data_IF_545846143964
#
_entry.id   IF_545846143964
#
_cell.length_a   1.000
_cell.length_b   1.000
_cell.length_c   1.000
_cell.angle_alpha   90.00
_cell.angle_beta   90.00
_cell.angle_gamma   90.00
#
_symmetry.space_group_name_H-M   'P 1'
#
loop_
_entity.id
_entity.type
_entity.pdbx_description
1 polymer ?
#
# COMPACT_ATOMS: atom_id res chain seq x y z
N UNK A 1 14.41 55.22 13.05
CA UNK A 1 13.94 54.37 12.37
C UNK A 1 14.18 52.61 12.34
N UNK A 2 12.74 52.23 12.73
CA UNK A 2 12.75 50.99 13.04
C UNK A 2 12.63 49.97 12.28
N UNK A 3 13.27 48.80 11.55
CA UNK A 3 13.40 48.03 10.92
C UNK A 3 12.41 46.89 11.38
N UNK A 4 11.06 46.41 10.50
CA UNK A 4 10.64 45.43 11.28
C UNK A 4 10.95 44.51 10.63
N UNK A 5 11.92 43.26 10.72
CA UNK A 5 12.51 41.88 10.63
C UNK A 5 11.15 41.23 10.25
N UNK A 6 10.40 41.10 8.77
CA UNK A 6 9.60 39.74 8.31
C UNK A 6 9.71 38.40 8.64
N UNK A 7 9.64 38.24 9.32
CA UNK A 7 10.40 36.49 8.43
C UNK A 7 8.94 35.91 8.30
N UNK A 8 9.38 36.03 7.04
CA UNK A 8 8.76 34.89 5.59
C UNK A 8 8.89 33.71 6.63
N UNK A 9 8.05 32.44 7.00
CA UNK A 9 7.46 30.99 7.41
C UNK A 9 7.60 30.29 6.32
N UNK A 10 8.50 29.92 5.87
CA UNK A 10 8.64 29.08 4.06
C UNK A 10 8.05 27.59 4.61
N UNK A 11 6.57 27.49 4.41
CA UNK A 11 5.59 26.56 5.00
C UNK A 11 6.46 25.17 3.99
N UNK A 12 7.36 24.19 4.71
CA UNK A 12 7.44 23.47 4.38
C UNK A 12 6.38 22.24 3.44
N UNK A 13 5.92 21.87 2.54
CA UNK A 13 5.39 20.93 2.21
C UNK A 13 5.46 19.40 2.71
N UNK A 14 5.60 18.91 3.97
CA UNK A 14 5.96 17.94 4.48
C UNK A 14 5.56 16.53 3.61
N UNK A 15 5.89 15.71 2.93
CA UNK A 15 5.40 14.53 2.22
C UNK A 15 4.51 13.88 3.28
N UNK A 16 3.04 13.17 3.36
CA UNK A 16 2.74 11.96 4.27
C UNK A 16 3.45 11.06 4.24
N UNK A 17 3.93 10.74 5.27
CA UNK A 17 5.00 9.67 6.22
C UNK A 17 3.98 8.42 5.60
N UNK A 18 4.87 7.13 5.84
CA UNK A 18 3.77 5.79 6.54
C UNK A 18 3.23 5.90 7.64
N UNK A 19 3.45 6.51 8.63
CA UNK A 19 2.54 6.75 9.54
C UNK A 19 1.27 7.23 9.20
N UNK A 20 1.63 8.52 8.43
CA UNK A 20 0.09 9.25 8.28
C UNK A 20 -0.35 8.62 7.23
N UNK A 21 -0.53 7.80 6.59
CA UNK A 21 -1.15 7.04 5.59
C UNK A 21 -1.82 6.27 6.30
N UNK A 22 -1.28 4.73 7.42
CA UNK A 22 -1.63 4.00 8.40
C UNK A 22 -2.99 5.03 9.22
N UNK A 23 -2.98 6.22 9.29
CA UNK A 23 -3.47 6.95 10.19
C UNK A 23 -4.93 7.49 9.52
N UNK A 24 -4.51 7.47 8.30
CA UNK A 24 -5.72 8.07 7.45
C UNK A 24 -6.36 6.96 6.56
N UNK A 25 -5.52 5.87 6.55
CA UNK A 25 -6.65 4.51 6.38
C UNK A 25 -7.61 4.20 7.58
N UNK A 26 -6.87 4.21 8.73
CA UNK A 26 -8.04 3.86 10.14
C UNK A 26 -9.05 4.26 9.92
N UNK A 27 -8.53 6.29 9.93
CA UNK A 27 -10.20 7.38 9.43
C UNK A 27 -10.75 6.92 8.26
N UNK A 28 -10.81 6.52 7.37
CA UNK A 28 -11.99 5.78 6.56
C UNK A 28 -13.27 5.25 7.06
N UNK A 29 -14.05 5.29 7.93
CA UNK A 29 -15.21 4.19 8.13
C UNK A 29 -15.79 3.58 6.89
N UNK A 30 -15.71 2.61 7.29
CA UNK A 30 -16.23 1.97 5.72
C UNK A 30 -18.24 2.09 5.84
N UNK A 31 -18.45 2.39 4.91
CA UNK A 31 -19.74 2.55 5.02
C UNK A 31 -20.61 1.23 5.15
N UNK A 32 -20.82 1.44 6.75
CA UNK A 32 -21.40 0.09 6.60
C UNK A 32 -23.38 0.13 6.43
N UNK A 33 -23.63 -0.73 5.30
CA UNK A 33 -24.71 -1.02 5.19
C UNK A 33 -26.10 -1.19 6.16
N UNK A 34 -26.95 -1.30 6.59
CA UNK A 34 -27.64 -1.60 7.54
C UNK A 34 -27.71 -3.24 7.01
N UNK A 35 -27.38 -4.03 8.24
CA UNK A 35 -27.51 -5.40 8.54
C UNK A 35 -29.16 -5.83 8.32
N UNK A 36 -29.38 -6.67 7.69
CA UNK A 36 -30.79 -7.24 7.36
C UNK A 36 -31.03 -7.64 8.36
N UNK A 37 -31.73 -7.35 9.55
CA UNK A 37 -32.25 -8.47 10.16
C UNK A 37 -33.32 -9.97 10.03
N UNK A 38 -33.17 -10.84 9.91
CA UNK A 38 -33.85 -12.17 9.22
C UNK A 38 -33.38 -13.87 9.54
N UNK A 39 -34.17 -14.65 9.38
CA UNK A 39 -33.05 -15.85 9.03
C UNK A 39 -32.34 -15.72 7.61
N UNK A 40 -30.87 -15.90 8.09
CA UNK A 40 -29.46 -15.78 7.18
C UNK A 40 -29.51 -15.87 5.72
N UNK A 41 -29.80 -14.10 5.36
CA UNK A 41 -29.64 -14.07 3.99
C UNK A 41 -28.41 -14.07 3.91
N UNK A 42 -27.68 -14.88 3.41
CA UNK A 42 -26.18 -14.89 3.08
C UNK A 42 -26.21 -14.19 1.81
N UNK A 43 -26.58 -14.29 1.03
CA UNK A 43 -26.83 -13.77 -0.58
C UNK A 43 -27.18 -12.37 -0.39
N UNK A 44 -27.42 -11.68 0.61
CA UNK A 44 -27.42 -10.14 0.61
C UNK A 44 -26.34 -9.38 1.48
N UNK A 45 -25.47 -10.37 2.12
CA UNK A 45 -23.93 -9.87 2.76
C UNK A 45 -23.30 -9.82 1.49
N UNK A 46 -22.60 -8.98 0.69
CA UNK A 46 -21.78 -9.14 -0.15
C UNK A 46 -20.54 -9.32 0.61
N UNK A 47 -20.33 -10.86 -0.11
CA UNK A 47 -19.06 -10.83 0.59
C UNK A 47 -17.66 -10.07 -0.05
N UNK A 48 -17.84 -9.48 -1.02
CA UNK A 48 -16.59 -8.58 -1.53
C UNK A 48 -17.11 -8.10 -2.50
N UNK A 49 -18.14 -7.19 -2.67
CA UNK A 49 -18.49 -6.26 -4.03
C UNK A 49 -16.81 -5.59 -4.55
N UNK A 50 -15.93 -6.09 -5.46
CA UNK A 50 -14.82 -5.32 -5.86
C UNK A 50 -15.78 -4.11 -6.63
N UNK A 51 -15.18 -2.99 -6.66
CA UNK A 51 -15.38 -1.94 -7.03
C UNK A 51 -16.67 -1.72 -8.35
N UNK A 52 -17.77 -1.25 -7.84
CA UNK A 52 -19.08 -2.05 -8.52
C UNK A 52 -18.93 -1.26 -9.99
N UNK A 53 -18.22 -1.44 -10.65
CA UNK A 53 -18.51 -0.91 -11.96
C UNK A 53 -20.34 -0.70 -12.90
N UNK A 54 -20.88 -0.24 -13.01
CA UNK A 54 -21.79 -0.72 -13.34
C UNK A 54 -21.68 -0.85 -14.81
N UNK A 55 -22.46 -1.87 -15.62
CA UNK A 55 -22.40 -2.36 -16.77
C UNK A 55 -22.23 -1.39 -18.19
N UNK A 56 -23.22 -0.37 -17.76
CA UNK A 56 -23.36 1.08 -18.14
C UNK A 56 -22.53 1.93 -18.22
N UNK A 57 -21.48 1.79 -17.69
CA UNK A 57 -20.57 2.91 -17.44
C UNK A 57 -19.48 1.92 -18.44
N UNK A 58 -19.78 0.85 -18.81
CA UNK A 58 -18.13 0.19 -19.06
C UNK A 58 -18.42 0.01 -20.74
N UNK A 59 -18.00 0.94 -21.76
CA UNK A 59 -17.88 0.28 -23.05
C UNK A 59 -17.99 2.21 -23.47
N UNK A 60 -18.38 1.84 -25.11
CA UNK A 60 -18.84 3.03 -25.69
C UNK A 60 -20.29 2.79 -26.06
N UNK A 61 -21.03 4.20 -25.61
CA UNK A 61 -22.49 4.90 -25.52
C UNK A 61 -22.98 4.75 -27.52
N UNK A 62 -21.97 5.15 -28.05
CA UNK A 62 -22.42 4.86 -29.42
C UNK A 62 -21.19 4.48 -30.36
N UNK A 63 -21.45 4.26 -31.17
CA UNK A 63 -20.73 4.00 -32.80
C UNK A 63 -21.18 4.62 -33.63
N UNK A 64 -19.56 4.98 -34.72
CA UNK A 64 -19.90 6.02 -36.50
C UNK A 64 -20.55 4.68 -37.17
N UNK A 65 -21.12 4.92 -37.97
CA UNK A 65 -21.75 3.94 -39.11
C UNK A 65 -20.90 4.08 -39.55
N UNK A 66 -19.95 4.47 -39.83
CA UNK A 66 -18.92 4.08 -40.66
C UNK A 66 -17.86 2.34 -40.25
N UNK A 67 -18.41 2.56 -38.89
CA UNK A 67 -17.70 1.18 -37.96
C UNK A 67 -16.29 1.32 -37.91
N UNK A 68 -16.03 3.10 -37.87
CA UNK A 68 -14.90 3.60 -37.07
C UNK A 68 -14.80 3.08 -35.61
N UNK A 69 -13.96 2.42 -35.06
CA UNK A 69 -13.63 2.35 -33.74
C UNK A 69 -13.72 3.65 -32.81
N UNK A 70 -14.44 3.51 -31.89
CA UNK A 70 -14.42 4.30 -30.50
C UNK A 70 -13.84 3.96 -29.66
N UNK A 71 -13.28 4.75 -28.91
CA UNK A 71 -11.94 3.70 -27.44
C UNK A 71 -12.64 4.09 -26.65
N UNK A 72 -13.09 5.50 -26.31
CA UNK A 72 -14.03 6.32 -25.36
C UNK A 72 -15.33 7.16 -25.45
N UNK A 73 -16.53 7.26 -24.78
CA UNK A 73 -17.61 8.00 -25.15
C UNK A 73 -17.68 9.50 -24.19
N UNK A 74 -17.39 9.66 -22.98
CA UNK A 74 -17.57 9.95 -21.85
C UNK A 74 -15.86 10.42 -21.45
N UNK A 75 -16.14 11.28 -20.60
CA UNK A 75 -14.70 11.64 -19.50
C UNK A 75 -14.97 10.78 -17.94
N UNK A 76 -16.40 10.93 -17.76
CA UNK A 76 -16.02 10.02 -16.70
C UNK A 76 -14.99 8.05 -16.71
N UNK A 77 -15.18 7.87 -18.10
CA UNK A 77 -14.55 6.75 -18.59
C UNK A 77 -13.35 7.16 -18.28
N UNK A 78 -12.83 8.02 -18.90
CA UNK A 78 -11.38 8.61 -19.20
C UNK A 78 -10.88 8.57 -17.81
N UNK A 79 -11.69 9.40 -16.56
CA UNK A 79 -10.86 9.41 -15.77
C UNK A 79 -10.63 8.08 -14.61
N UNK A 80 -11.95 7.32 -15.04
CA UNK A 80 -11.74 5.84 -14.21
C UNK A 80 -10.31 5.04 -14.32
N UNK A 81 -10.13 5.12 -15.97
CA UNK A 81 -9.23 4.32 -16.91
C UNK A 81 -7.35 5.18 -16.15
N UNK A 82 -7.80 6.54 -16.43
CA UNK A 82 -6.51 7.07 -15.76
C UNK A 82 -6.46 6.56 -13.62
N UNK A 83 -7.42 6.44 -13.30
CA UNK A 83 -7.20 6.36 -11.79
C UNK A 83 -6.33 4.79 -11.65
N UNK A 84 -7.54 4.03 -12.58
CA UNK A 84 -6.52 2.48 -12.28
C UNK A 84 -5.47 2.67 -12.89
N UNK A 85 -5.07 3.34 -13.91
CA UNK A 85 -3.16 3.24 -13.95
C UNK A 85 -2.82 3.79 -13.05
N UNK A 86 -2.77 4.66 -12.62
CA UNK A 86 -2.22 5.52 -11.26
C UNK A 86 -2.50 4.63 -10.09
N UNK A 87 -3.22 3.89 -10.03
CA UNK A 87 -3.28 2.44 -8.68
C UNK A 87 -2.41 1.67 -9.36
N UNK A 88 -2.44 1.26 -10.40
CA UNK A 88 -1.21 -0.05 -10.71
C UNK A 88 0.23 0.66 -10.38
N UNK A 89 0.02 1.55 -10.83
CA UNK A 89 1.39 2.63 -10.95
C UNK A 89 2.18 2.20 -9.25
N UNK A 90 1.23 2.95 -8.41
CA UNK A 90 1.55 2.96 -6.94
C UNK A 90 1.28 1.31 -6.36
N UNK A 91 0.71 0.63 -7.06
CA UNK A 91 0.92 -0.59 -6.29
C UNK A 91 2.28 -1.77 -6.86
N UNK A 92 3.34 -1.01 -7.70
CA UNK A 92 3.93 -1.90 -8.40
C UNK A 92 5.05 -1.31 -7.50
N UNK A 93 5.07 -0.05 -7.19
CA UNK A 93 5.75 0.84 -6.43
C UNK A 93 5.94 0.04 -4.89
N UNK A 94 4.89 0.41 -4.51
CA UNK A 94 4.77 -0.75 -2.99
C UNK A 94 5.29 -1.84 -2.86
N UNK A 95 4.79 -3.03 -4.06
CA UNK A 95 5.55 -4.14 -4.23
C UNK A 95 7.17 -3.98 -3.89
N UNK A 96 7.77 -2.74 -5.06
CA UNK A 96 8.95 -3.18 -5.09
C UNK A 96 9.73 -2.41 -3.92
N UNK A 97 9.09 -1.40 -2.46
CA UNK A 97 9.68 -0.93 -1.97
C UNK A 97 9.34 -2.37 -0.36
N UNK A 98 8.55 -3.54 -0.48
CA UNK A 98 8.18 -4.18 0.23
C UNK A 98 9.55 -5.65 -0.18
N UNK A 99 9.42 -5.44 -1.31
CA UNK A 99 10.82 -6.45 -1.97
C UNK A 99 12.34 -5.88 -1.44
N UNK A 100 12.64 -4.48 -1.46
CA UNK A 100 13.71 -4.18 -1.19
C UNK A 100 13.82 -4.38 0.35
N UNK A 101 12.60 -3.75 1.35
CA UNK A 101 12.72 -4.24 2.79
C UNK A 101 13.07 -5.45 3.04
N UNK A 102 12.59 -6.47 2.32
CA UNK A 102 12.80 -7.85 2.92
C UNK A 102 14.27 -8.50 2.17
N UNK A 103 14.95 -7.99 1.28
CA UNK A 103 16.50 -8.34 0.94
C UNK A 103 17.03 -7.64 1.71
N UNK A 104 17.21 -6.40 2.62
CA UNK A 104 17.65 -5.41 3.47
C UNK A 104 18.12 -6.13 4.85
N UNK A 105 16.47 -6.77 5.46
CA UNK A 105 16.34 -7.56 6.62
C UNK A 105 16.90 -9.10 6.37
N UNK A 106 17.13 -9.56 5.48
CA UNK A 106 17.68 -10.92 5.14
C UNK A 106 19.55 -10.96 4.83
N UNK A 107 19.66 -9.66 4.32
CA UNK A 107 21.31 -9.25 4.67
C UNK A 107 21.51 -9.04 6.40
N UNK A 108 20.49 -8.13 7.13
CA UNK A 108 20.57 -8.19 8.66
C UNK A 108 21.11 -9.23 9.19
N UNK A 109 19.62 -10.32 9.04
CA UNK A 109 19.93 -11.67 10.07
C UNK A 109 21.65 -12.68 9.47
N UNK A 110 21.63 -12.41 7.99
CA UNK A 110 23.14 -12.75 7.59
C UNK A 110 24.05 -12.16 8.35
N UNK A 111 24.59 -11.17 8.48
CA UNK A 111 25.12 -10.06 9.58
C UNK A 111 25.15 -10.65 10.95
N UNK A 112 23.70 -10.59 11.53
CA UNK A 112 23.96 -11.19 12.67
C UNK A 112 24.38 -12.59 12.57
N UNK A 113 23.95 -13.36 12.03
CA UNK A 113 24.52 -14.83 12.13
C UNK A 113 25.84 -14.83 12.40
N UNK A 114 26.84 -14.38 11.26
CA UNK A 114 28.08 -14.04 11.02
C UNK A 114 28.63 -13.67 12.18
N UNK A 115 28.30 -12.58 13.18
CA UNK A 115 28.80 -11.70 14.19
C UNK A 115 28.58 -12.65 15.12
N UNK A 116 27.63 -13.25 15.38
CA UNK A 116 27.26 -14.51 16.29
C UNK A 116 28.27 -15.63 16.55
N UNK A 117 28.18 -16.08 14.88
CA UNK A 117 29.50 -17.11 15.09
C UNK A 117 30.89 -16.79 15.09
N UNK A 118 31.02 -15.85 14.95
CA UNK A 118 32.95 -15.10 15.50
C UNK A 118 32.61 -14.69 17.36
N UNK A 119 31.51 -14.14 17.69
CA UNK A 119 31.67 -13.96 19.21
C UNK A 119 31.77 -15.21 19.74
N UNK A 120 31.20 -16.49 19.14
CA UNK A 120 30.95 -17.91 19.69
C UNK A 120 32.26 -18.94 19.34
N UNK A 121 33.35 -18.26 18.25
CA UNK A 121 34.39 -18.20 18.19
C UNK A 121 35.57 -18.00 18.90
N UNK A 122 35.36 -16.30 19.09
CA UNK A 122 36.36 -16.33 19.92
C UNK A 122 35.47 -16.28 21.79
N UNK A 123 34.67 -17.11 22.05
CA UNK A 123 34.65 -17.10 23.37
C UNK A 123 35.32 -17.88 23.55
N UNK A 124 36.30 -17.93 24.97
CA UNK A 124 36.70 -18.42 26.01
C UNK A 124 36.00 -20.18 25.75
N UNK A 125 36.58 -21.43 25.86
CA UNK A 125 36.34 -22.32 26.20
C UNK A 125 36.27 -22.53 27.73
N UNK A 126 35.34 -23.10 28.51
CA UNK A 126 34.38 -23.14 29.80
C UNK A 126 35.45 -24.47 29.61
N UNK A 127 36.13 -24.33 31.19
CA UNK A 127 36.27 -25.47 31.54
C UNK A 127 35.78 -25.85 32.67
N UNK A 128 35.03 -26.95 32.59
CA UNK A 128 34.14 -27.58 33.04
C UNK A 128 34.09 -28.99 33.04
N UNK A 129 33.73 -29.96 34.18
CA UNK A 129 33.59 -31.22 34.19
C UNK A 129 33.93 -32.07 32.51
N UNK A 130 35.06 -31.96 32.00
CA UNK A 130 35.49 -33.33 31.06
C UNK A 130 35.57 -34.25 32.46
N UNK A 131 34.43 -35.11 32.60
CA UNK A 131 34.76 -36.45 33.35
C UNK A 131 35.78 -37.14 32.93
N UNK A 132 36.95 -37.28 33.27
CA UNK A 132 38.03 -38.02 33.05
C UNK A 132 37.60 -39.40 33.56
N UNK A 133 36.89 -40.26 32.82
CA UNK A 133 36.54 -41.69 32.65
C UNK A 133 37.52 -42.76 31.67
#
# INVERSE_FOLDING_TARGET
MCVRLTRTLCGRRMTPTVIDFAAKSRAVQTKESPKPRGRFQWWKEPVYCAPHVHPLDRGVDFTFQDGRPLFVTSKREVERKLKQIELGEKVVKLLAEINEAESLYAKELDRHAKESAELKRLRPVAKGNKSIC
#
